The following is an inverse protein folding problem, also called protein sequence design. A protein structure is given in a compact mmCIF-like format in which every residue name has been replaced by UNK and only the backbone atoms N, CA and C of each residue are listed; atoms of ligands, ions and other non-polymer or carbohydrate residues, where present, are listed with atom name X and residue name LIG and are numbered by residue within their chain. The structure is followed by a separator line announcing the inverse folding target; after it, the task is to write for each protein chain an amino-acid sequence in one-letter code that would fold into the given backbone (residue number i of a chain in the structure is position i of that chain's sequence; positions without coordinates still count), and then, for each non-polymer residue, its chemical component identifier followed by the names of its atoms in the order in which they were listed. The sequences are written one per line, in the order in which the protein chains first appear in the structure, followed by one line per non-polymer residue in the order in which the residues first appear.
data_IF_353071142148
#
_entry.id   IF_353071142148
#
_cell.length_a   1.000
_cell.length_b   1.000
_cell.length_c   1.000
_cell.angle_alpha   90.00
_cell.angle_beta   90.00
_cell.angle_gamma   90.00
#
_symmetry.space_group_name_H-M   'P 1'
#
loop_
_entity.id
_entity.type
_entity.pdbx_description
1 polymer ?
#
# COMPACT_ATOMS: atom_id res chain seq x y z
N UNK A 1 31.92 -38.29 -5.60
CA UNK A 1 31.17 -37.70 -7.05
C UNK A 1 30.65 -36.51 -6.34
N UNK A 2 30.83 -35.06 -6.15
CA UNK A 2 29.95 -34.11 -5.33
C UNK A 2 29.03 -33.65 -6.60
N UNK A 3 27.75 -33.71 -6.60
CA UNK A 3 27.14 -33.04 -7.30
C UNK A 3 26.43 -31.64 -6.62
N UNK A 4 26.72 -30.53 -8.17
CA UNK A 4 26.95 -29.12 -7.93
C UNK A 4 25.24 -28.84 -7.67
N UNK A 5 24.40 -28.21 -7.13
CA UNK A 5 23.29 -28.30 -7.38
C UNK A 5 23.56 -26.89 -8.03
N UNK A 6 22.47 -26.99 -9.32
CA UNK A 6 22.65 -26.07 -10.50
C UNK A 6 21.31 -25.15 -9.95
N UNK A 7 21.41 -23.97 -9.76
CA UNK A 7 20.92 -22.43 -9.01
C UNK A 7 20.69 -21.95 -10.58
N UNK A 8 19.85 -22.21 -11.65
CA UNK A 8 19.26 -21.69 -12.14
C UNK A 8 18.29 -20.79 -11.79
N UNK A 9 18.33 -19.17 -11.13
CA UNK A 9 17.87 -18.26 -11.33
C UNK A 9 17.78 -17.59 -12.65
N UNK A 10 16.45 -17.62 -13.67
CA UNK A 10 15.79 -16.96 -14.28
C UNK A 10 15.69 -15.39 -13.87
N UNK A 11 16.78 -14.52 -14.30
CA UNK A 11 16.75 -13.00 -14.06
C UNK A 11 15.62 -12.32 -14.68
N UNK A 12 14.70 -12.45 -14.35
CA UNK A 12 13.61 -11.31 -15.67
C UNK A 12 13.82 -10.49 -15.30
N UNK A 13 14.71 -9.89 -16.70
CA UNK A 13 14.61 -8.82 -17.01
C UNK A 13 13.31 -7.48 -17.14
N UNK A 14 12.78 -7.43 -16.03
CA UNK A 14 11.82 -5.92 -15.64
C UNK A 14 11.32 -5.15 -16.94
N UNK A 15 12.92 -4.92 -17.70
CA UNK A 15 12.87 -3.62 -18.72
C UNK A 15 11.79 -4.06 -19.73
N UNK A 16 11.27 -5.20 -20.08
CA UNK A 16 10.87 -5.36 -21.41
C UNK A 16 9.05 -6.23 -21.55
N UNK A 17 8.29 -5.55 -20.81
CA UNK A 17 7.53 -5.71 -19.64
C UNK A 17 5.95 -5.76 -21.13
N UNK A 18 6.28 -5.29 -22.25
CA UNK A 18 5.82 -4.68 -23.26
C UNK A 18 5.06 -6.31 -24.32
N UNK A 19 5.73 -7.09 -24.13
CA UNK A 19 5.01 -8.59 -25.09
C UNK A 19 5.28 -9.72 -24.32
N UNK A 20 4.83 -9.86 -23.01
CA UNK A 20 4.50 -10.66 -21.81
C UNK A 20 3.14 -11.16 -22.23
N UNK A 21 2.96 -12.34 -22.85
CA UNK A 21 1.99 -12.91 -23.22
C UNK A 21 1.14 -13.87 -21.82
N UNK A 22 0.11 -12.63 -21.08
CA UNK A 22 -0.35 -13.16 -19.81
C UNK A 22 -1.65 -14.15 -20.23
N UNK A 23 -1.98 -14.70 -21.22
CA UNK A 23 -2.54 -15.41 -21.66
C UNK A 23 -2.61 -17.41 -20.81
N UNK A 24 -1.33 -17.66 -20.21
CA UNK A 24 -1.01 -18.51 -19.89
C UNK A 24 -2.15 -18.74 -18.63
N UNK A 25 -1.98 -19.61 -17.93
CA UNK A 25 -3.27 -20.10 -16.64
C UNK A 25 -2.19 -20.27 -15.53
N UNK A 26 -2.41 -19.25 -14.47
CA UNK A 26 -1.28 -19.09 -13.48
C UNK A 26 -1.52 -20.62 -12.61
N UNK A 27 -0.59 -21.53 -13.20
CA UNK A 27 -0.70 -23.09 -12.74
C UNK A 27 -0.50 -22.97 -10.80
N UNK A 28 -1.21 -22.76 -10.09
CA UNK A 28 -0.75 -22.72 -8.67
C UNK A 28 -0.82 -23.84 -7.85
N UNK A 29 0.45 -24.61 -7.57
CA UNK A 29 0.75 -25.59 -6.60
C UNK A 29 -0.42 -25.94 -5.82
N UNK A 30 -1.51 -26.90 -6.12
CA UNK A 30 -2.49 -27.57 -5.35
C UNK A 30 -2.16 -27.25 -3.75
N UNK A 31 -1.80 -27.19 -2.82
CA UNK A 31 -1.64 -27.20 -1.55
C UNK A 31 -2.28 -28.04 -1.03
N UNK A 32 -2.14 -28.91 -0.26
CA UNK A 32 -3.22 -29.87 0.67
C UNK A 32 -3.75 -28.97 1.45
N UNK A 33 -5.41 -28.69 1.67
CA UNK A 33 -5.49 -28.22 2.72
C UNK A 33 -5.66 -28.57 3.85
N UNK A 34 -4.62 -27.66 4.90
CA UNK A 34 -4.38 -27.42 6.25
C UNK A 34 -5.66 -28.23 7.00
N UNK A 35 -5.21 -29.50 7.96
CA UNK A 35 -6.18 -29.67 8.57
C UNK A 35 -6.14 -28.74 10.04
N UNK A 36 -7.28 -28.06 9.74
CA UNK A 36 -7.77 -26.90 10.74
C UNK A 36 -8.02 -27.78 12.22
N UNK A 37 -7.91 -29.15 12.46
CA UNK A 37 -7.95 -29.51 13.97
C UNK A 37 -6.68 -29.56 14.50
N UNK A 38 -5.28 -29.11 13.85
CA UNK A 38 -4.39 -29.11 14.70
C UNK A 38 -3.88 -27.05 14.95
N UNK A 39 -4.78 -26.52 14.47
CA UNK A 39 -4.27 -25.21 14.91
C UNK A 39 -4.79 -24.72 16.16
N UNK A 40 -3.78 -24.97 16.89
CA UNK A 40 -4.16 -24.11 18.27
C UNK A 40 -3.89 -22.66 18.26
N UNK A 41 -4.76 -22.10 17.45
CA UNK A 41 -5.56 -20.83 18.06
C UNK A 41 -4.97 -20.13 19.50
N UNK A 42 -3.90 -18.94 19.03
CA UNK A 42 -3.90 -17.78 20.14
C UNK A 42 -5.25 -17.73 20.80
N UNK A 43 -4.97 -18.54 22.32
CA UNK A 43 -6.97 -17.94 22.94
C UNK A 43 -7.10 -16.40 22.90
N UNK A 44 -8.01 -16.70 22.09
CA UNK A 44 -8.96 -15.02 22.53
C UNK A 44 -9.12 -14.93 23.65
N UNK A 45 -8.22 -14.02 24.20
CA UNK A 45 -8.89 -13.31 25.54
C UNK A 45 -9.08 -12.09 25.10
N UNK A 46 -10.47 -12.01 24.75
CA UNK A 46 -11.44 -11.11 24.76
C UNK A 46 -11.56 -11.08 25.86
N UNK A 47 -11.11 -10.37 26.75
CA UNK A 47 -11.54 -9.54 28.20
C UNK A 47 -13.04 -8.94 27.89
N UNK A 48 -14.54 -9.92 28.26
CA UNK A 48 -15.21 -9.54 28.03
C UNK A 48 -15.67 -9.18 29.81
N UNK A 49 -14.73 -8.03 30.33
CA UNK A 49 -14.68 -7.56 31.51
C UNK A 49 -15.59 -6.91 32.08
N UNK A 50 -16.39 -6.27 30.87
CA UNK A 50 -17.17 -4.95 30.70
C UNK A 50 -18.79 -5.26 31.41
N UNK A 51 -18.77 -4.85 32.74
CA UNK A 51 -20.24 -5.40 33.60
C UNK A 51 -21.32 -4.32 32.67
N UNK A 52 -21.15 -3.79 31.64
CA UNK A 52 -22.38 -3.37 31.14
C UNK A 52 -23.04 -4.95 30.31
N UNK A 53 -21.83 -5.05 29.19
CA UNK A 53 -22.20 -5.69 28.26
C UNK A 53 -22.09 -7.54 28.60
N UNK A 54 -21.49 -8.02 29.77
CA UNK A 54 -22.29 -9.21 30.42
C UNK A 54 -23.83 -9.16 31.37
N UNK A 55 -23.91 -7.77 31.78
CA UNK A 55 -25.56 -7.46 32.16
C UNK A 55 -26.38 -7.80 30.90
N UNK A 56 -25.97 -7.63 29.62
CA UNK A 56 -27.08 -7.16 28.75
C UNK A 56 -27.48 -9.22 27.70
N UNK A 57 -26.05 -9.92 27.95
CA UNK A 57 -26.41 -11.02 27.51
C UNK A 57 -26.31 -11.96 28.68
N UNK A 58 -26.76 -11.50 29.95
CA UNK A 58 -27.39 -12.60 30.87
C UNK A 58 -28.78 -12.78 30.94
N UNK A 59 -29.03 -12.08 30.48
CA UNK A 59 -31.17 -12.25 30.38
C UNK A 59 -31.76 -13.04 29.51
N UNK A 60 -30.97 -13.12 28.56
CA UNK A 60 -31.45 -13.88 27.30
C UNK A 60 -30.63 -15.75 26.66
N UNK A 61 -29.71 -15.89 27.78
CA UNK A 61 -28.68 -17.09 27.15
C UNK A 61 -29.82 -18.13 28.21
N UNK A 62 -29.88 -19.27 27.42
CA UNK A 62 -30.22 -20.49 28.04
C UNK A 62 -29.37 -21.16 28.58
N UNK A 63 -29.45 -21.29 29.83
CA UNK A 63 -28.24 -22.35 30.42
C UNK A 63 -28.41 -23.69 29.69
N UNK A 64 -27.98 -23.79 28.75
CA UNK A 64 -27.46 -25.27 28.10
C UNK A 64 -26.35 -25.99 29.40
N UNK A 65 -27.83 -26.90 29.70
CA UNK A 65 -26.85 -28.28 30.47
C UNK A 65 -26.31 -28.98 29.39
N UNK A 66 -24.57 -29.10 29.93
CA UNK A 66 -24.01 -30.02 28.93
C UNK A 66 -24.04 -31.60 29.55
N UNK A 67 -25.04 -32.47 28.57
CA UNK A 67 -24.99 -33.71 29.58
C UNK A 67 -23.50 -34.85 28.64
N UNK A 68 -22.70 -34.75 29.88
CA UNK A 68 -21.93 -35.85 29.77
C UNK A 68 -20.46 -35.68 30.56
N UNK A 69 -20.03 -36.71 31.30
CA UNK A 69 -18.58 -36.40 31.71
C UNK A 69 -17.45 -37.04 30.81
N UNK A 70 -16.89 -36.25 30.33
CA UNK A 70 -15.77 -36.99 29.43
C UNK A 70 -14.79 -37.57 29.97
N UNK A 71 -14.83 -39.41 29.58
CA UNK A 71 -13.84 -39.67 30.60
C UNK A 71 -12.61 -38.95 29.94
N UNK A 72 -11.53 -38.93 31.58
CA UNK A 72 -10.09 -38.36 30.75
C UNK A 72 -9.51 -39.33 29.94
N UNK A 73 -9.24 -38.53 28.96
CA UNK A 73 -8.83 -38.65 27.65
C UNK A 73 -7.00 -40.14 27.90
N UNK A 74 -6.65 -40.59 27.83
CA UNK A 74 -5.77 -41.66 28.27
C UNK A 74 -4.59 -41.53 26.68
N UNK A 75 -4.17 -40.01 26.63
CA UNK A 75 -3.60 -39.90 25.30
C UNK A 75 -1.95 -39.50 26.12
N UNK A 76 -0.77 -40.14 25.55
CA UNK A 76 0.41 -39.79 25.63
C UNK A 76 0.37 -38.32 25.41
N UNK A 77 1.31 -37.79 26.10
CA UNK A 77 1.41 -36.20 26.08
C UNK A 77 2.31 -36.23 25.00
N UNK A 78 2.13 -34.62 24.13
CA UNK A 78 2.39 -34.54 22.81
C UNK A 78 4.04 -34.31 23.00
N UNK A 79 4.49 -34.95 22.07
CA UNK A 79 6.11 -34.75 21.59
C UNK A 79 6.03 -33.71 21.66
N UNK A 80 6.97 -32.65 22.62
CA UNK A 80 7.77 -31.56 22.23
C UNK A 80 8.76 -31.32 21.25
N UNK A 81 8.95 -31.57 20.05
CA UNK A 81 9.81 -31.47 18.86
C UNK A 81 8.91 -30.24 17.88
N UNK A 82 9.38 -29.26 17.68
CA UNK A 82 9.50 -28.41 17.07
C UNK A 82 10.04 -28.64 15.38
N UNK A 83 10.08 -29.39 14.57
CA UNK A 83 11.22 -29.62 13.31
C UNK A 83 11.89 -28.97 13.11
N UNK A 84 12.81 -28.28 13.04
CA UNK A 84 13.34 -27.50 12.49
C UNK A 84 13.46 -27.08 11.42
N UNK A 85 12.22 -27.44 10.18
CA UNK A 85 11.77 -26.80 9.33
C UNK A 85 10.93 -26.05 9.05
N UNK A 86 10.28 -25.56 10.73
CA UNK A 86 9.20 -24.62 10.72
C UNK A 86 10.06 -23.51 11.31
N UNK A 87 11.49 -23.73 11.56
CA UNK A 87 12.27 -22.61 11.89
C UNK A 87 12.84 -22.08 10.85
N UNK A 88 12.99 -22.29 9.44
CA UNK A 88 13.18 -22.33 8.23
C UNK A 88 12.41 -21.88 7.42
N UNK A 89 11.01 -22.32 7.56
CA UNK A 89 9.90 -21.49 7.34
C UNK A 89 9.70 -20.34 7.91
N UNK A 90 9.25 -20.28 9.05
CA UNK A 90 9.55 -18.81 9.43
C UNK A 90 10.33 -17.52 9.08
N UNK A 91 11.98 -17.95 9.33
CA UNK A 91 12.64 -17.03 8.64
C UNK A 91 12.22 -16.76 6.84
N UNK A 92 11.98 -17.81 6.37
CA UNK A 92 11.92 -17.69 4.63
C UNK A 92 10.39 -16.85 4.92
N UNK A 93 9.36 -16.72 5.67
CA UNK A 93 8.22 -15.74 5.51
C UNK A 93 8.74 -14.83 6.47
N UNK A 94 9.81 -14.18 7.24
CA UNK A 94 10.02 -12.99 7.91
C UNK A 94 11.14 -12.01 6.55
N UNK A 95 11.71 -12.55 6.06
CA UNK A 95 12.33 -12.00 4.66
C UNK A 95 11.56 -11.45 3.82
N UNK A 96 10.12 -12.45 3.36
CA UNK A 96 9.21 -11.93 2.63
C UNK A 96 8.48 -10.88 3.41
N UNK A 97 8.47 -10.81 4.02
CA UNK A 97 7.56 -9.69 5.32
C UNK A 97 8.74 -8.56 5.20
N UNK A 98 9.38 -8.32 5.11
CA UNK A 98 10.69 -7.64 5.23
C UNK A 98 10.42 -6.64 3.19
N UNK A 99 10.72 -7.89 2.07
CA UNK A 99 10.55 -7.28 1.38
C UNK A 99 9.32 -6.82 0.90
N UNK A 100 8.65 -6.84 1.39
CA UNK A 100 6.82 -6.35 1.07
C UNK A 100 6.87 -5.63 1.52
N UNK A 101 7.41 -4.70 2.71
CA UNK A 101 7.41 -3.71 3.66
C UNK A 101 8.45 -2.76 2.35
N UNK A 102 9.41 -3.15 1.77
CA UNK A 102 10.12 -2.41 1.17
C UNK A 102 9.72 -1.90 0.29
N UNK A 103 9.19 -3.15 -0.78
CA UNK A 103 8.00 -2.57 -1.72
C UNK A 103 7.03 -1.63 -1.53
N UNK A 104 6.66 -1.33 -0.49
CA UNK A 104 5.60 -0.29 -0.04
C UNK A 104 5.90 0.86 0.01
N UNK A 105 7.13 0.84 0.75
CA UNK A 105 7.54 2.27 0.93
C UNK A 105 8.74 2.63 -0.22
N UNK A 106 8.99 1.92 -1.15
CA UNK A 106 9.39 2.30 -2.08
C UNK A 106 8.57 3.14 -3.42
N UNK A 107 7.01 2.12 -3.39
CA UNK A 107 5.38 2.65 -3.92
C UNK A 107 5.62 4.00 -3.38
N UNK A 108 5.45 4.00 -1.96
CA UNK A 108 4.71 5.39 -1.50
C UNK A 108 6.15 7.05 -1.49
N UNK A 109 6.89 6.47 -1.96
CA UNK A 109 8.29 7.43 -2.11
C UNK A 109 8.10 7.88 -3.75
N UNK A 110 7.70 6.73 -4.50
CA UNK A 110 7.29 7.12 -5.75
C UNK A 110 6.16 7.88 -6.28
N UNK A 111 5.15 7.63 -5.80
CA UNK A 111 3.60 8.50 -5.88
C UNK A 111 3.68 9.78 -5.08
N UNK A 112 4.77 9.71 -3.46
CA UNK A 112 4.99 11.09 -3.35
C UNK A 112 5.56 12.34 -4.01
N UNK A 113 6.47 11.36 -5.03
CA UNK A 113 7.86 12.31 -5.78
C UNK A 113 6.91 12.88 -6.26
N UNK A 114 6.16 12.03 -7.55
CA UNK A 114 5.25 12.56 -8.72
C UNK A 114 3.91 13.54 -7.74
N UNK A 115 3.52 13.50 -6.60
CA UNK A 115 2.77 14.31 -6.38
C UNK A 115 3.35 15.86 -6.20
N UNK A 116 4.71 15.50 -5.48
CA UNK A 116 5.59 16.91 -5.09
C UNK A 116 5.62 17.46 -6.59
N UNK A 117 6.01 16.91 -8.15
CA UNK A 117 6.49 17.35 -9.26
C UNK A 117 5.30 17.93 -9.70
N UNK A 118 4.10 17.62 -9.71
CA UNK A 118 3.00 18.01 -9.80
C UNK A 118 2.36 19.62 -9.39
N UNK A 119 2.96 19.24 -8.03
CA UNK A 119 2.49 20.19 -7.55
C UNK A 119 3.15 21.70 -7.57
N UNK A 120 4.77 21.53 -8.19
CA UNK A 120 5.26 22.64 -8.58
C UNK A 120 4.85 22.81 -9.55
N UNK A 121 4.73 21.89 -10.81
CA UNK A 121 3.94 22.29 -12.25
C UNK A 121 3.17 23.35 -11.60
N UNK A 122 2.05 22.80 -11.11
CA UNK A 122 1.16 24.09 -11.10
C UNK A 122 1.08 25.42 -10.28
N UNK A 123 2.00 25.35 -9.63
CA UNK A 123 2.67 26.92 -8.83
C UNK A 123 3.18 27.89 -10.02
N UNK A 124 4.19 27.08 -10.62
CA UNK A 124 4.74 26.97 -11.79
C UNK A 124 3.57 28.02 -12.78
N UNK A 125 2.91 26.93 -13.75
CA UNK A 125 1.91 27.56 -14.14
C UNK A 125 1.45 29.09 -14.07
N UNK A 126 0.99 28.88 -12.63
CA UNK A 126 0.36 30.02 -12.14
C UNK A 126 1.11 30.98 -11.84
N UNK A 127 2.02 31.33 -11.51
CA UNK A 127 3.29 31.94 -11.52
C UNK A 127 3.42 32.57 -13.10
N UNK A 128 3.61 31.83 -14.14
CA UNK A 128 3.89 32.15 -15.81
C UNK A 128 2.46 33.14 -15.91
N UNK A 129 1.15 32.68 -15.36
CA UNK A 129 0.21 32.87 -15.83
C UNK A 129 -0.01 34.47 -15.57
N UNK A 130 0.25 34.95 -14.40
CA UNK A 130 -0.03 35.96 -13.59
C UNK A 130 1.40 37.13 -14.20
N UNK A 131 2.60 36.29 -14.05
CA UNK A 131 3.31 37.11 -15.12
C UNK A 131 2.97 37.72 -16.26
N UNK A 132 2.20 36.67 -17.33
CA UNK A 132 1.91 37.60 -18.40
C UNK A 132 0.64 38.15 -18.21
N UNK A 133 -0.05 37.79 -17.65
CA UNK A 133 -1.34 38.83 -16.80
C UNK A 133 -0.59 40.36 -16.88
N UNK A 134 0.51 40.37 -16.16
CA UNK A 134 0.93 41.57 -15.67
C UNK A 134 1.85 41.84 -16.90
N UNK A 135 2.76 41.65 -17.61
CA UNK A 135 2.91 42.04 -19.05
C UNK A 135 1.97 42.28 -20.28
N UNK A 136 1.12 41.81 -20.27
CA UNK A 136 -0.05 42.55 -20.79
C UNK A 136 -0.37 43.71 -20.42
N UNK A 137 -1.05 43.62 -19.46
CA UNK A 137 -1.14 45.07 -18.88
C UNK A 137 -0.10 46.50 -18.68
N UNK A 138 1.15 45.87 -18.81
CA UNK A 138 2.18 46.69 -18.76
C UNK A 138 2.47 47.08 -20.24
N UNK A 139 2.11 46.38 -20.90
CA UNK A 139 2.12 46.86 -22.52
C UNK A 139 1.11 47.61 -22.83
N UNK A 140 0.04 47.25 -22.47
CA UNK A 140 -1.75 48.14 -22.54
C UNK A 140 -1.37 49.25 -22.04
N UNK A 141 -0.99 49.50 -21.18
CA UNK A 141 -0.88 51.40 -20.06
C UNK A 141 0.60 52.17 -21.09
N UNK A 142 1.55 50.72 -21.50
CA UNK A 142 2.63 52.12 -22.57
C UNK A 142 1.84 52.35 -23.81
N UNK A 143 1.14 51.49 -24.71
CA UNK A 143 0.50 51.64 -25.75
C UNK A 143 -0.47 52.90 -25.62
N UNK A 144 -1.21 53.36 -24.32
CA UNK A 144 -1.95 53.93 -23.90
C UNK A 144 -1.41 55.44 -23.70
N UNK A 145 -0.23 55.21 -22.88
CA UNK A 145 0.57 56.73 -22.71
C UNK A 145 0.93 57.26 -24.06
N UNK A 146 1.74 56.33 -25.16
CA UNK A 146 2.32 56.79 -26.39
C UNK A 146 0.29 57.51 -26.91
N UNK A 147 -0.35 56.84 -27.42
CA UNK A 147 -1.64 57.36 -27.74
C UNK A 147 -1.76 58.71 -27.37
N UNK A 148 -1.89 58.96 -26.04
CA UNK A 148 -1.72 60.23 -25.29
C UNK A 148 -1.37 61.10 -25.90
N UNK A 149 0.04 60.79 -26.00
CA UNK A 149 1.08 61.45 -25.99
C UNK A 149 1.19 62.26 -27.32
N UNK A 150 0.48 61.26 -28.87
CA UNK A 150 0.73 61.14 -30.02
C UNK A 150 -0.58 62.41 -30.20
N UNK A 151 -1.88 62.29 -29.37
CA UNK A 151 -2.98 63.34 -29.39
C UNK A 151 -2.61 64.43 -28.66
N UNK A 152 -1.89 64.85 -27.81
CA UNK A 152 -1.47 66.09 -27.02
C UNK A 152 -0.34 66.84 -28.29
N UNK A 153 0.57 66.26 -28.87
CA UNK A 153 1.44 66.87 -29.95
C UNK A 153 0.97 66.73 -31.21
N UNK A 154 -0.89 66.50 -31.53
CA UNK A 154 -1.13 67.15 -32.55
C UNK A 154 -2.31 68.47 -32.15
N UNK A 155 -2.67 68.31 -30.91
CA UNK A 155 -3.05 69.41 -30.35
C UNK A 155 -2.14 70.61 -30.21
N UNK A 156 -0.98 70.43 -29.74
CA UNK A 156 -0.38 71.57 -29.81
C UNK A 156 0.48 72.32 -30.99
N UNK A 157 0.22 71.55 -32.33
CA UNK A 157 0.89 71.91 -33.63
C UNK A 157 -0.51 72.47 -34.32
N UNK A 158 -1.63 72.80 -33.89
CA UNK A 158 -2.77 73.00 -34.69
C UNK A 158 -3.12 74.72 -33.82
N UNK A 159 -2.16 74.80 -32.87
CA UNK A 159 -2.30 76.42 -32.28
C UNK A 159 -1.17 77.61 -32.52
#
# INVERSE_FOLDING_TARGET
MLAKPSNSYEVIDLTNIDNADFSSPLQYPVTHILNIGQCTYPWATCTWNDPLVLKEMGEDCPTMEFPAPIPNSEFPPPVKQAPAEWEEELAAWEERLLDWKHFRSAYKQIENGQIKEWLREQQEAKERERAERAAREKAEKEKERERQMVTHAVSSATM
#
